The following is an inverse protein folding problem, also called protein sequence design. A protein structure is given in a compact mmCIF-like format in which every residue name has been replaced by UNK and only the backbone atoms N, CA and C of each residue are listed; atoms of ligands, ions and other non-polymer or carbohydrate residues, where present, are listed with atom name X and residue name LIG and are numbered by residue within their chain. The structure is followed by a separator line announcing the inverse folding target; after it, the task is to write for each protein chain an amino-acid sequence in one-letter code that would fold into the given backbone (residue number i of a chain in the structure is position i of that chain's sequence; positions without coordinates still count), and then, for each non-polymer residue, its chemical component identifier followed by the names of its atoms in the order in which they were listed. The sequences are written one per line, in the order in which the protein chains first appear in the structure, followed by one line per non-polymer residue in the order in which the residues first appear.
data_IF_048545953886
#
_entry.id   IF_048545953886
#
_cell.length_a   1.000
_cell.length_b   1.000
_cell.length_c   1.000
_cell.angle_alpha   90.00
_cell.angle_beta   90.00
_cell.angle_gamma   90.00
#
_symmetry.space_group_name_H-M   'P 1'
#
loop_
_entity.id
_entity.type
_entity.pdbx_description
1 polymer ?
#
# COMPACT_ATOMS: atom_id res chain seq x y z
N UNK A 1 -5.72 57.22 -0.08
CA UNK A 1 -4.95 56.34 -0.05
C UNK A 1 -5.34 54.78 1.11
N UNK A 2 -5.92 53.58 0.06
CA UNK A 2 -4.72 52.76 -0.61
C UNK A 2 -4.55 51.71 0.58
N UNK A 3 -5.29 50.49 0.75
CA UNK A 3 -4.98 48.94 1.33
C UNK A 3 -5.81 49.53 2.67
N UNK A 4 -6.75 48.93 2.84
CA UNK A 4 -6.52 47.10 2.84
C UNK A 4 -7.84 46.77 2.41
N UNK A 5 -7.73 46.33 0.66
CA UNK A 5 -8.79 45.39 -0.02
C UNK A 5 -7.71 44.20 -0.20
N UNK A 6 -7.55 43.65 0.56
CA UNK A 6 -7.03 41.93 0.16
C UNK A 6 -7.33 40.94 1.92
N UNK A 7 -8.34 40.84 1.59
CA UNK A 7 -8.97 39.57 2.44
C UNK A 7 -9.65 38.89 1.24
N UNK A 8 -9.56 38.86 -0.16
CA UNK A 8 -9.57 38.02 -1.06
C UNK A 8 -8.56 37.18 -1.39
N UNK A 9 -7.90 36.06 -0.99
CA UNK A 9 -7.02 35.72 -1.42
C UNK A 9 -6.69 34.01 -0.30
N UNK A 10 -6.97 32.97 -0.38
CA UNK A 10 -6.60 31.79 0.18
C UNK A 10 -7.61 30.78 0.56
N UNK A 11 -8.75 30.75 -0.67
CA UNK A 11 -9.54 29.41 -0.25
C UNK A 11 -8.30 28.50 -1.62
N UNK A 12 -7.36 28.08 -1.10
CA UNK A 12 -6.24 26.80 -1.94
C UNK A 12 -7.11 25.82 -1.35
N UNK A 13 -7.75 25.18 -2.44
CA UNK A 13 -8.71 24.31 -2.72
C UNK A 13 -7.26 22.87 -2.95
N UNK A 14 -6.91 22.70 -1.72
CA UNK A 14 -5.85 21.08 -1.79
C UNK A 14 -6.84 20.30 -2.62
N UNK A 15 -6.38 19.73 -4.44
CA UNK A 15 -7.06 19.15 -5.15
C UNK A 15 -6.27 18.12 -4.48
N UNK A 16 -6.84 17.32 -3.17
CA UNK A 16 -6.22 15.75 -3.05
C UNK A 16 -6.90 15.12 -4.36
N UNK A 17 -5.51 14.75 -5.24
CA UNK A 17 -5.88 13.23 -6.02
C UNK A 17 -6.34 12.62 -5.32
N UNK A 18 -7.02 12.45 -5.00
CA UNK A 18 -7.55 10.73 -4.05
C UNK A 18 -7.77 9.83 -5.48
N UNK A 19 -6.89 8.37 -4.97
CA UNK A 19 -6.85 7.64 -5.85
C UNK A 19 -8.29 7.07 -6.69
N UNK A 20 -8.43 6.82 -7.49
CA UNK A 20 -9.95 6.42 -8.45
C UNK A 20 -9.45 4.68 -8.46
N UNK A 21 -10.46 4.47 -8.24
CA UNK A 21 -10.76 2.74 -8.49
C UNK A 21 -10.81 2.44 -9.88
N UNK A 22 -10.87 3.24 -10.87
CA UNK A 22 -10.73 3.10 -12.07
C UNK A 22 -8.92 3.01 -12.38
N UNK A 23 -8.28 3.72 -11.77
CA UNK A 23 -6.63 3.19 -11.69
C UNK A 23 -5.56 1.60 -11.70
N UNK A 24 -7.21 1.01 -10.83
CA UNK A 24 -6.43 -0.34 -10.78
C UNK A 24 -7.15 -1.24 -11.59
N UNK A 25 -6.37 -1.41 -12.44
CA UNK A 25 -5.97 -3.27 -12.93
C UNK A 25 -6.53 -4.63 -12.04
N UNK A 26 -5.84 -4.80 -11.32
CA UNK A 26 -6.48 -5.67 -10.38
C UNK A 26 -7.58 -5.79 -9.10
N UNK A 27 -8.56 -6.16 -9.26
CA UNK A 27 -9.33 -6.41 -8.21
C UNK A 27 -9.81 -7.56 -7.16
N UNK A 28 -9.32 -7.50 -6.20
CA UNK A 28 -9.47 -9.35 -5.32
C UNK A 28 -10.80 -8.97 -4.34
N UNK A 29 -11.42 -10.12 -4.82
CA UNK A 29 -13.10 -10.53 -3.96
C UNK A 29 -12.82 -11.73 -3.22
N UNK A 30 -13.19 -11.22 -1.70
CA UNK A 30 -13.13 -12.58 -1.07
C UNK A 30 -14.03 -13.24 -1.14
N UNK A 31 -13.44 -14.74 -0.57
CA UNK A 31 -15.05 -15.73 -0.95
C UNK A 31 -16.31 -15.47 -0.08
N UNK A 32 -16.19 -14.92 1.07
CA UNK A 32 -17.02 -14.47 1.71
C UNK A 32 -17.05 -13.11 2.12
N UNK A 33 -18.49 -12.11 1.79
CA UNK A 33 -18.10 -10.94 2.52
C UNK A 33 -19.21 -11.12 4.22
N UNK A 34 -18.32 -10.61 5.30
CA UNK A 34 -18.50 -10.84 6.74
C UNK A 34 -19.75 -10.44 7.02
N UNK A 35 -20.20 -9.26 6.76
CA UNK A 35 -21.53 -9.12 6.94
C UNK A 35 -22.84 -9.90 6.86
N UNK A 36 -22.35 -10.95 5.21
CA UNK A 36 -23.66 -12.28 5.55
C UNK A 36 -23.38 -13.36 6.25
N UNK A 37 -24.25 -13.17 7.45
CA UNK A 37 -24.04 -14.14 8.62
C UNK A 37 -23.79 -15.83 8.42
N UNK A 38 -24.54 -15.89 6.97
CA UNK A 38 -24.36 -17.33 6.47
C UNK A 38 -24.70 -17.42 4.71
N UNK A 39 -25.15 -16.53 4.33
CA UNK A 39 -25.04 -16.73 2.81
C UNK A 39 -24.81 -15.43 2.22
N UNK A 40 -24.01 -15.37 1.54
CA UNK A 40 -23.95 -13.82 0.57
C UNK A 40 -24.72 -14.11 -0.79
N UNK A 41 -25.86 -14.85 -0.85
CA UNK A 41 -26.12 -15.07 -2.26
C UNK A 41 -25.90 -14.69 -3.61
N UNK A 42 -25.18 -15.27 -3.70
CA UNK A 42 -24.36 -15.45 -5.26
C UNK A 42 -23.87 -13.68 -5.28
N UNK A 43 -23.84 -12.99 -4.34
CA UNK A 43 -23.02 -11.46 -4.53
C UNK A 43 -21.79 -11.52 -4.68
N UNK A 44 -20.84 -12.58 -4.73
CA UNK A 44 -19.66 -12.89 -5.32
C UNK A 44 -19.14 -12.82 -6.64
N UNK A 45 -20.33 -13.91 -7.32
CA UNK A 45 -20.24 -14.12 -8.34
C UNK A 45 -20.68 -13.05 -9.64
N UNK A 46 -22.20 -12.35 -9.21
CA UNK A 46 -22.82 -11.21 -9.12
C UNK A 46 -21.50 -9.54 -9.31
N UNK A 47 -20.64 -9.83 -8.43
CA UNK A 47 -19.38 -9.21 -8.09
C UNK A 47 -18.50 -9.00 -9.46
N UNK A 48 -17.90 -9.99 -9.44
CA UNK A 48 -17.16 -11.03 -10.31
C UNK A 48 -16.95 -10.53 -11.68
N UNK A 49 -18.54 -10.83 -11.96
CA UNK A 49 -18.87 -10.58 -13.73
C UNK A 49 -19.31 -9.08 -14.19
N UNK A 50 -19.76 -8.62 -13.17
CA UNK A 50 -19.91 -7.20 -13.19
C UNK A 50 -18.29 -6.53 -13.52
N UNK A 51 -17.45 -6.51 -12.49
CA UNK A 51 -16.02 -6.10 -12.54
C UNK A 51 -15.13 -6.57 -13.66
N UNK A 52 -15.54 -7.87 -14.11
CA UNK A 52 -14.56 -8.03 -15.53
C UNK A 52 -15.78 -7.49 -16.84
N UNK A 53 -16.86 -7.29 -16.36
CA UNK A 53 -17.56 -6.37 -18.06
C UNK A 53 -17.09 -5.30 -17.68
N UNK A 54 -16.66 -4.65 -16.86
CA UNK A 54 -15.84 -3.23 -16.47
C UNK A 54 -14.11 -2.96 -16.74
N UNK A 55 -13.95 -4.26 -17.45
CA UNK A 55 -12.25 -4.43 -17.86
C UNK A 55 -11.75 -4.78 -16.58
N UNK A 56 -11.68 -4.80 -15.29
CA UNK A 56 -10.76 -5.57 -13.74
C UNK A 56 -10.35 -6.98 -14.41
N UNK A 57 -9.58 -7.29 -14.12
CA UNK A 57 -8.91 -8.57 -13.89
C UNK A 57 -9.20 -9.02 -12.40
N UNK A 58 -10.23 -9.86 -11.86
CA UNK A 58 -10.44 -10.23 -10.84
C UNK A 58 -8.89 -11.58 -10.47
N UNK A 59 -8.54 -11.34 -9.44
CA UNK A 59 -7.80 -12.34 -8.95
C UNK A 59 -8.39 -13.14 -8.05
N UNK A 60 -7.57 -14.66 -8.51
CA UNK A 60 -8.20 -15.74 -7.52
C UNK A 60 -7.50 -15.63 -5.83
N UNK A 61 -8.38 -16.28 -4.76
CA UNK A 61 -8.17 -16.06 -3.40
C UNK A 61 -6.75 -16.57 -3.14
N UNK A 62 -5.83 -17.84 -3.87
CA UNK A 62 -4.46 -17.89 -3.72
C UNK A 62 -3.36 -17.24 -4.87
N UNK A 63 -2.73 -16.94 -4.04
CA UNK A 63 -1.15 -15.77 -4.07
C UNK A 63 -0.23 -16.32 -5.18
N UNK A 64 -0.56 -17.70 -5.36
CA UNK A 64 0.11 -18.77 -6.67
C UNK A 64 -0.23 -18.48 -7.35
N UNK A 65 -1.62 -18.13 -7.74
CA UNK A 65 -2.22 -17.94 -9.12
C UNK A 65 -1.72 -16.44 -9.65
N UNK A 66 -1.48 -15.73 -8.94
CA UNK A 66 -1.58 -14.09 -9.09
C UNK A 66 -0.34 -14.11 -10.42
N UNK A 67 -0.84 -12.96 -11.11
CA UNK A 67 0.23 -12.30 -12.40
C UNK A 67 1.50 -11.56 -11.36
N UNK A 68 2.38 -11.77 -11.87
CA UNK A 68 3.61 -11.52 -11.36
C UNK A 68 3.62 -10.02 -10.52
N UNK A 69 3.22 -9.07 -11.84
CA UNK A 69 2.62 -7.46 -11.65
C UNK A 69 1.81 -7.39 -10.20
N UNK A 70 0.90 -7.82 -10.27
CA UNK A 70 0.18 -8.01 -8.86
C UNK A 70 0.61 -8.91 -7.82
N UNK A 71 1.79 -9.64 -7.55
CA UNK A 71 2.62 -10.41 -6.77
C UNK A 71 3.64 -9.14 -6.22
N UNK A 72 3.96 -8.72 -7.28
CA UNK A 72 5.51 -7.46 -6.81
C UNK A 72 4.94 -6.34 -6.58
N UNK A 73 4.06 -5.90 -6.94
CA UNK A 73 2.99 -4.84 -6.37
C UNK A 73 1.73 -4.80 -5.53
N UNK A 74 1.63 -5.23 -4.53
CA UNK A 74 0.52 -5.11 -3.97
C UNK A 74 -0.32 -3.82 -4.13
N UNK A 75 0.17 -2.77 -4.28
CA UNK A 75 -0.91 -1.30 -4.45
C UNK A 75 -1.82 -1.13 -6.04
N UNK A 76 -1.00 -2.30 -7.15
CA UNK A 76 -1.97 -2.78 -8.06
C UNK A 76 -3.09 -3.42 -7.69
N UNK A 77 -3.34 -3.56 -6.84
CA UNK A 77 -4.91 -4.55 -6.38
C UNK A 77 -5.64 -3.70 -5.82
N UNK A 78 -6.85 -3.33 -5.59
CA UNK A 78 -7.75 -3.01 -5.15
C UNK A 78 -8.87 -3.74 -4.61
N UNK A 79 -8.98 -4.08 -3.11
CA UNK A 79 -9.58 -5.42 -2.54
C UNK A 79 -11.58 -4.35 -2.96
N UNK A 80 -12.03 -5.53 -3.39
CA UNK A 80 -14.35 -4.81 -3.28
C UNK A 80 -14.35 -6.32 -2.31
N UNK A 81 -15.41 -5.44 -1.49
CA UNK A 81 -16.10 -5.92 -0.76
C UNK A 81 -17.53 -5.62 -0.77
N UNK A 82 -18.99 -6.65 -0.21
CA UNK A 82 -19.60 -6.25 -0.59
C UNK A 82 -20.83 -6.18 1.22
N UNK A 83 -20.99 -5.32 1.87
CA UNK A 83 -21.45 -4.68 3.11
C UNK A 83 -22.84 -4.85 3.02
N UNK A 84 -23.72 -5.58 3.87
CA UNK A 84 -24.85 -5.80 4.33
C UNK A 84 -25.46 -4.36 4.56
N UNK A 85 -26.21 -3.80 4.20
CA UNK A 85 -26.79 -2.26 5.12
C UNK A 85 -28.00 -2.72 5.49
N UNK A 86 -27.87 -2.89 6.68
CA UNK A 86 -29.39 -3.92 7.56
C UNK A 86 -30.47 -2.33 7.03
N UNK A 87 -31.81 -3.44 6.83
CA UNK A 87 -33.20 -2.04 6.72
C UNK A 87 -34.15 -3.12 6.55
N UNK A 88 -35.32 -3.16 6.89
CA UNK A 88 -36.05 -4.00 7.75
C UNK A 88 -37.00 -4.32 6.49
N UNK A 89 -37.35 -3.47 6.03
CA UNK A 89 -38.08 -3.82 4.60
C UNK A 89 -37.97 -3.41 3.33
N UNK A 90 -35.94 -3.26 3.15
CA UNK A 90 -35.49 -3.20 1.51
C UNK A 90 -34.76 -3.83 2.09
N UNK A 91 -33.50 -4.60 0.74
CA UNK A 91 -32.52 -4.92 0.17
C UNK A 91 -31.30 -3.78 0.08
N UNK A 92 -30.81 -3.56 0.76
CA UNK A 92 -29.48 -2.57 1.03
C UNK A 92 -28.31 -2.93 0.66
N UNK A 93 -27.47 -2.67 0.02
CA UNK A 93 -25.60 -3.27 -0.30
C UNK A 93 -25.00 -1.67 -0.01
N UNK A 94 -23.93 -1.74 0.78
CA UNK A 94 -22.78 -0.75 0.42
C UNK A 94 -21.73 -1.90 -0.60
N UNK A 95 -21.28 -1.31 -1.26
CA UNK A 95 -19.98 -1.42 -2.46
C UNK A 95 -18.72 -0.70 -1.82
N UNK A 96 -18.04 -1.42 -1.03
CA UNK A 96 -16.50 -0.45 -0.88
C UNK A 96 -15.34 -1.33 -1.62
N UNK A 97 -14.55 -0.16 -2.10
CA UNK A 97 -13.34 -0.69 -2.32
C UNK A 97 -12.15 -0.15 -1.81
N UNK A 98 -10.94 -1.04 -1.20
CA UNK A 98 -9.77 -0.39 -0.54
C UNK A 98 -8.74 -0.67 -0.93
N UNK A 99 -8.15 0.40 -1.02
CA UNK A 99 -6.35 0.39 -1.45
C UNK A 99 -5.80 -0.65 -0.60
N UNK A 100 -4.41 -1.06 -0.82
CA UNK A 100 -3.29 -1.42 -0.58
C UNK A 100 -2.86 -1.14 1.18
N UNK A 101 -3.46 0.03 1.63
CA UNK A 101 -3.85 0.77 3.11
C UNK A 101 -4.36 0.25 3.42
N UNK A 102 -5.44 -0.56 2.94
CA UNK A 102 -7.13 -0.70 3.47
C UNK A 102 -8.17 0.43 3.90
N UNK A 103 -7.36 1.64 3.34
CA UNK A 103 -8.42 2.81 3.10
C UNK A 103 -9.61 2.38 1.66
N UNK A 104 -10.83 3.03 2.39
CA UNK A 104 -11.62 3.15 1.58
C UNK A 104 -11.50 4.31 0.43
N UNK A 105 -11.48 3.83 -0.99
CA UNK A 105 -11.15 4.70 -2.02
C UNK A 105 -12.70 4.90 -2.46
N UNK A 106 -13.25 4.13 -2.39
CA UNK A 106 -14.42 4.22 -3.05
C UNK A 106 -15.96 3.50 -2.18
N UNK A 107 -16.70 4.46 -1.83
CA UNK A 107 -18.50 4.14 -1.36
C UNK A 107 -19.27 3.97 -2.32
N UNK A 108 -20.02 2.88 -2.55
CA UNK A 108 -21.17 3.11 -3.41
C UNK A 108 -22.85 2.30 -2.24
N UNK A 109 -23.46 2.54 -2.35
CA UNK A 109 -24.66 2.62 -2.02
C UNK A 109 -25.72 2.25 -2.91
N UNK A 110 -26.51 0.68 -2.39
CA UNK A 110 -27.17 0.00 -3.93
C UNK A 110 -28.51 -0.18 -2.49
N UNK A 111 -29.51 -0.14 -3.24
CA UNK A 111 -31.38 -0.29 -2.83
C UNK A 111 -31.98 -0.95 -3.70
N UNK A 112 -32.91 -1.96 -3.39
CA UNK A 112 -33.88 -3.06 -4.05
C UNK A 112 -35.00 -2.76 -3.05
N UNK A 113 -36.25 -2.37 -3.28
CA UNK A 113 -37.79 -2.57 -3.29
C UNK A 113 -38.03 -4.06 -3.63
N UNK A 114 -37.45 -5.19 -4.40
CA UNK A 114 -37.38 -6.25 -4.13
C UNK A 114 -37.58 -7.10 -2.93
N UNK A 115 -38.08 -7.76 -2.22
CA UNK A 115 -38.49 -8.50 -0.97
C UNK A 115 -37.11 -9.65 -1.31
N UNK A 116 -37.35 -10.49 -2.21
CA UNK A 116 -36.96 -11.63 -2.29
C UNK A 116 -35.49 -11.43 -1.79
N UNK A 117 -34.39 -12.10 -1.40
CA UNK A 117 -33.15 -11.61 -0.33
C UNK A 117 -31.90 -12.01 -1.92
N UNK A 118 -32.22 -12.91 -2.96
CA UNK A 118 -31.48 -13.21 -3.72
C UNK A 118 -31.66 -12.24 -5.40
N UNK A 119 -32.89 -12.05 -5.21
CA UNK A 119 -33.12 -11.45 -6.61
C UNK A 119 -32.55 -9.91 -5.82
N UNK A 120 -33.31 -9.16 -4.87
CA UNK A 120 -33.13 -7.78 -4.30
C UNK A 120 -31.86 -7.64 -4.00
N UNK A 121 -30.67 -8.66 -3.25
CA UNK A 121 -29.82 -8.06 -3.25
C UNK A 121 -28.38 -8.36 -4.47
N UNK A 122 -28.76 -8.83 -5.36
CA UNK A 122 -28.41 -8.94 -6.54
C UNK A 122 -28.79 -7.40 -7.35
N UNK A 123 -30.00 -7.00 -7.53
CA UNK A 123 -30.65 -5.64 -8.11
C UNK A 123 -30.00 -4.80 -6.95
N UNK A 124 -29.91 -5.01 -5.92
CA UNK A 124 -29.26 -3.80 -5.25
C UNK A 124 -27.80 -3.43 -5.39
N UNK A 125 -26.95 -4.70 -5.18
CA UNK A 125 -25.87 -4.62 -6.03
C UNK A 125 -25.21 -3.93 -7.62
N UNK A 126 -26.11 -4.51 -8.55
CA UNK A 126 -26.08 -3.30 -9.12
C UNK A 126 -26.29 -1.90 -9.63
N UNK A 127 -27.41 -1.60 -8.91
CA UNK A 127 -27.56 -0.05 -8.27
C UNK A 127 -26.33 0.57 -7.90
N UNK A 128 -25.16 -0.26 -7.13
CA UNK A 128 -24.17 -0.05 -6.24
C UNK A 128 -22.77 0.27 -7.45
N UNK A 129 -22.63 -0.65 -8.60
CA UNK A 129 -22.27 -0.52 -9.55
C UNK A 129 -22.08 0.20 -10.58
N UNK A 130 -23.33 0.79 -10.39
CA UNK A 130 -23.79 2.32 -11.54
C UNK A 130 -22.62 3.29 -11.27
N UNK A 131 -21.86 3.53 -9.87
CA UNK A 131 -20.90 4.73 -9.61
C UNK A 131 -19.23 3.94 -9.92
N UNK A 132 -19.36 2.86 -10.48
CA UNK A 132 -18.19 2.07 -10.33
C UNK A 132 -17.92 2.58 -12.22
N UNK A 133 -16.62 3.16 -12.07
CA UNK A 133 -16.06 3.67 -13.40
C UNK A 133 -15.37 2.21 -13.94
N UNK A 134 -15.22 2.09 -15.61
CA UNK A 134 -14.40 1.02 -16.25
C UNK A 134 -12.84 0.89 -15.58
N UNK A 135 -12.04 -0.20 -15.50
CA UNK A 135 -11.22 -0.53 -15.33
C UNK A 135 -10.24 0.46 -16.42
N UNK A 136 -9.23 1.39 -16.30
CA UNK A 136 -8.34 2.54 -17.18
C UNK A 136 -6.95 2.85 -16.79
N UNK A 137 -6.07 1.25 -16.32
CA UNK A 137 -5.28 1.45 -15.29
C UNK A 137 -4.27 2.45 -16.26
N UNK A 138 -3.82 3.56 -15.54
CA UNK A 138 -3.06 4.26 -16.16
C UNK A 138 -1.89 3.77 -15.60
N UNK A 139 -0.34 3.45 -15.80
CA UNK A 139 0.25 3.40 -15.66
C UNK A 139 1.15 3.67 -14.50
N UNK A 140 1.02 3.60 -13.28
CA UNK A 140 1.52 3.85 -12.04
C UNK A 140 2.79 3.90 -11.96
N UNK A 141 3.27 4.56 -12.88
CA UNK A 141 5.27 4.68 -12.54
C UNK A 141 4.85 5.12 -11.19
N UNK A 142 5.70 4.56 -10.09
CA UNK A 142 6.30 5.48 -8.91
C UNK A 142 6.72 7.14 -9.52
N UNK A 143 5.49 8.41 -9.41
CA UNK A 143 6.22 9.69 -9.77
C UNK A 143 7.74 9.51 -9.82
N UNK A 144 8.07 9.99 -10.79
CA UNK A 144 9.20 10.12 -11.36
C UNK A 144 9.04 11.53 -11.22
N UNK A 145 9.90 12.20 -9.94
CA UNK A 145 9.88 14.18 -9.97
C UNK A 145 10.43 13.97 -11.63
N UNK A 146 9.53 14.58 -12.29
CA UNK A 146 10.05 15.12 -13.64
C UNK A 146 11.42 15.53 -14.05
N UNK A 147 11.38 15.00 -15.49
CA UNK A 147 12.34 15.17 -16.03
C UNK A 147 12.45 16.67 -16.89
N UNK A 148 13.02 17.55 -16.60
CA UNK A 148 13.20 18.97 -17.10
C UNK A 148 13.97 18.72 -18.17
N UNK A 149 13.42 18.63 -19.89
CA UNK A 149 14.31 18.55 -20.97
C UNK A 149 15.37 19.73 -20.93
N UNK A 150 16.50 19.15 -21.19
CA UNK A 150 17.91 20.07 -21.52
C UNK A 150 18.00 21.20 -22.51
N UNK A 151 18.60 22.26 -22.37
CA UNK A 151 19.49 22.36 -23.47
C UNK A 151 21.40 22.79 -22.88
N UNK A 152 22.03 22.35 -22.80
CA UNK A 152 23.64 22.15 -23.09
C UNK A 152 24.14 23.34 -22.78
N UNK A 153 25.37 23.33 -21.33
CA UNK A 153 26.45 23.63 -21.61
C UNK A 153 27.11 23.37 -20.74
N UNK A 154 28.52 22.48 -20.45
CA UNK A 154 29.80 22.00 -19.23
C UNK A 154 30.53 23.16 -19.10
N UNK A 155 31.57 22.94 -17.72
CA UNK A 155 31.56 22.84 -16.39
C UNK A 155 31.68 23.84 -15.54
N UNK A 156 31.95 23.61 -14.25
CA UNK A 156 33.18 24.02 -12.88
C UNK A 156 32.42 24.32 -11.75
N UNK A 157 32.96 22.95 -11.76
CA UNK A 157 34.11 23.06 -10.25
C UNK A 157 33.41 24.09 -8.87
N UNK A 158 32.99 23.44 -8.05
CA UNK A 158 33.96 23.99 -6.09
C UNK A 158 33.54 25.03 -5.18
N UNK A 159 32.54 24.68 -4.30
CA UNK A 159 32.76 25.60 -2.78
C UNK A 159 31.31 25.46 -2.44
N UNK A 160 31.79 24.38 -1.20
CA UNK A 160 32.25 24.22 0.21
C UNK A 160 31.81 25.68 1.55
N UNK A 161 31.05 25.16 2.36
CA UNK A 161 30.93 25.32 3.77
C UNK A 161 29.95 26.42 3.77
N UNK A 162 29.00 27.03 5.26
CA UNK A 162 29.26 26.37 6.53
C UNK A 162 28.12 27.17 7.13
N UNK A 163 27.24 26.20 8.00
CA UNK A 163 26.97 26.33 9.47
C UNK A 163 25.83 27.37 9.62
N UNK A 164 24.99 27.89 10.38
CA UNK A 164 24.24 26.57 11.82
C UNK A 164 23.22 27.26 12.47
N UNK A 165 22.24 26.62 12.66
CA UNK A 165 21.34 26.42 13.94
C UNK A 165 20.96 27.73 14.58
N UNK A 166 19.64 27.84 14.88
CA UNK A 166 18.71 27.53 16.13
C UNK A 166 17.10 27.61 16.10
N UNK A 167 16.65 26.78 16.65
CA UNK A 167 15.68 26.93 18.12
C UNK A 167 14.22 27.06 17.67
N UNK A 168 12.82 26.75 17.84
CA UNK A 168 12.23 25.86 18.81
C UNK A 168 10.70 25.88 18.56
N UNK A 169 10.15 24.56 18.83
CA UNK A 169 9.11 24.01 19.17
C UNK A 169 7.55 24.60 18.77
N UNK A 170 6.89 23.99 18.45
CA UNK A 170 5.67 23.46 18.99
C UNK A 170 5.18 21.60 18.82
N UNK A 171 4.81 21.18 19.48
CA UNK A 171 4.43 20.14 19.03
C UNK A 171 2.82 19.27 18.63
N UNK A 172 2.82 18.45 17.52
CA UNK A 172 1.50 17.26 17.95
C UNK A 172 2.03 15.81 17.49
N UNK A 173 2.38 14.95 18.48
CA UNK A 173 2.58 13.56 18.30
C UNK A 173 2.74 12.80 17.37
N UNK A 174 3.94 12.53 17.17
CA UNK A 174 4.95 11.37 16.20
C UNK A 174 4.94 10.38 16.42
N UNK A 175 4.89 8.94 15.59
CA UNK A 175 5.66 7.55 16.04
C UNK A 175 6.77 7.65 15.95
N UNK A 176 7.34 7.15 16.67
CA UNK A 176 9.22 7.32 17.02
C UNK A 176 10.15 6.27 16.35
N UNK A 177 10.47 7.24 15.05
CA UNK A 177 11.67 6.91 13.77
C UNK A 177 12.58 6.61 14.73
N UNK A 178 12.96 5.84 15.24
CA UNK A 178 14.59 5.61 15.85
C UNK A 178 14.95 5.21 14.78
N UNK A 179 15.71 5.94 13.67
CA UNK A 179 16.61 5.58 12.45
C UNK A 179 18.18 5.39 13.18
N UNK A 180 18.43 4.04 13.31
CA UNK A 180 19.51 3.25 13.60
C UNK A 180 20.23 3.05 12.10
N UNK A 181 21.58 3.49 11.87
CA UNK A 181 22.15 2.95 11.00
C UNK A 181 23.31 1.48 11.23
N UNK A 182 23.37 1.32 9.96
CA UNK A 182 24.04 -0.33 10.08
C UNK A 182 24.96 -0.41 8.75
N UNK A 183 26.00 -1.79 9.24
CA UNK A 183 26.62 -1.78 7.91
C UNK A 183 27.69 -2.90 8.19
N UNK A 184 27.90 -3.96 6.93
CA UNK A 184 28.88 -4.98 6.88
C UNK A 184 30.23 -4.47 6.56
N UNK A 185 30.69 -3.33 6.04
CA UNK A 185 31.65 -2.78 5.68
C UNK A 185 31.66 -2.61 4.00
N UNK A 186 30.84 -3.15 3.54
CA UNK A 186 30.53 -3.18 1.53
C UNK A 186 29.05 -2.64 1.63
N UNK A 187 28.51 -2.22 2.59
CA UNK A 187 26.58 -2.17 2.26
C UNK A 187 26.15 -1.66 3.69
N UNK A 188 26.09 -0.03 3.43
CA UNK A 188 25.49 1.15 4.36
C UNK A 188 24.06 0.94 4.30
N UNK A 189 23.42 0.36 5.53
CA UNK A 189 22.43 0.27 5.54
C UNK A 189 21.33 0.69 6.42
N UNK A 190 20.17 1.60 6.36
CA UNK A 190 19.10 2.36 6.99
C UNK A 190 18.26 1.54 8.06
N UNK A 191 18.10 1.37 9.21
CA UNK A 191 16.68 0.39 9.62
C UNK A 191 15.74 1.70 9.28
N UNK A 192 14.62 1.19 9.51
CA UNK A 192 13.32 2.04 9.33
C UNK A 192 12.38 0.97 10.05
N UNK A 193 12.04 1.50 11.11
CA UNK A 193 10.78 0.83 12.02
C UNK A 193 9.32 1.07 11.20
N UNK A 194 8.65 0.30 10.53
CA UNK A 194 7.21 0.13 9.81
C UNK A 194 6.32 0.14 11.07
N UNK A 195 6.66 -0.97 11.96
CA UNK A 195 5.08 -0.75 13.05
C UNK A 195 6.18 -1.82 14.12
N UNK A 196 5.23 -2.37 15.38
CA UNK A 196 5.24 -2.45 15.87
C UNK A 196 6.27 -4.14 15.88
N UNK A 197 5.92 -4.64 15.30
CA UNK A 197 6.26 -5.91 14.52
C UNK A 197 6.70 -6.35 13.58
N UNK A 198 7.21 -4.94 12.86
CA UNK A 198 8.03 -4.76 11.45
C UNK A 198 9.09 -3.87 10.92
N UNK A 199 10.01 -4.05 10.99
CA UNK A 199 10.97 -2.97 10.23
C UNK A 199 11.37 -3.83 9.41
N UNK A 200 12.54 -2.46 8.67
CA UNK A 200 13.36 -3.32 7.19
C UNK A 200 14.80 -2.31 7.06
N UNK A 201 15.55 -3.14 7.00
CA UNK A 201 17.02 -2.67 6.07
C UNK A 201 17.03 -1.92 5.05
N UNK A 202 17.10 -0.76 4.81
CA UNK A 202 17.12 -0.29 3.13
C UNK A 202 18.34 0.49 2.79
N UNK A 203 18.67 0.26 1.52
CA UNK A 203 20.18 0.72 1.41
C UNK A 203 19.60 2.52 0.50
N UNK A 204 20.67 3.05 0.75
CA UNK A 204 20.68 4.62 -0.16
C UNK A 204 20.47 4.51 -1.33
N UNK A 205 19.70 5.07 -1.97
CA UNK A 205 19.07 5.28 -3.07
C UNK A 205 18.93 4.12 -4.01
N UNK A 206 18.34 2.65 -3.41
CA UNK A 206 17.65 1.46 -3.73
C UNK A 206 16.09 2.19 -3.40
N UNK A 207 15.39 1.98 -4.01
CA UNK A 207 13.92 1.46 -4.06
C UNK A 207 13.26 0.36 -3.51
N UNK A 208 14.27 -0.78 -3.55
CA UNK A 208 14.00 -2.39 -2.83
C UNK A 208 14.66 -2.09 -1.33
N UNK A 209 13.76 -2.52 -0.37
CA UNK A 209 14.22 -2.95 0.87
C UNK A 209 15.99 -4.17 0.59
N UNK A 210 16.55 -3.55 1.29
CA UNK A 210 17.68 -4.72 1.88
C UNK A 210 17.08 -6.22 2.11
N UNK A 211 16.32 -5.65 3.31
CA UNK A 211 15.36 -6.91 3.41
C UNK A 211 14.59 -6.29 4.75
N UNK A 212 13.41 -7.50 4.57
CA UNK A 212 12.14 -7.04 5.45
C UNK A 212 12.10 -7.94 6.94
N UNK A 213 12.08 -7.51 7.97
CA UNK A 213 12.07 -7.77 8.95
C UNK A 213 10.64 -7.85 9.82
N UNK A 214 10.15 -8.96 9.75
CA UNK A 214 8.98 -10.04 10.78
C UNK A 214 8.89 -9.76 12.18
N UNK A 215 8.67 -9.84 13.14
CA UNK A 215 8.85 -10.19 14.53
C UNK A 215 8.37 -11.67 14.53
N UNK A 216 9.18 -12.63 15.44
CA UNK A 216 8.15 -13.85 15.65
C UNK A 216 7.77 -14.27 16.81
N UNK A 217 7.73 -15.00 17.70
CA UNK A 217 7.15 -15.86 19.08
C UNK A 217 8.37 -15.66 19.59
N UNK A 218 9.74 -15.50 18.88
CA UNK A 218 10.96 -15.56 20.00
C UNK A 218 11.48 -14.11 20.09
N UNK A 219 11.67 -13.62 21.37
CA UNK A 219 12.35 -12.18 21.58
C UNK A 219 13.29 -12.20 20.29
N UNK A 220 13.72 -11.20 19.90
CA UNK A 220 15.07 -10.80 18.91
C UNK A 220 15.32 -11.31 17.72
N UNK A 221 14.20 -12.73 17.77
CA UNK A 221 14.58 -13.26 16.29
C UNK A 221 13.08 -13.22 15.49
N UNK A 222 13.67 -13.05 13.98
CA UNK A 222 12.70 -12.26 12.75
C UNK A 222 12.94 -13.34 11.65
N UNK A 223 11.53 -13.44 11.07
CA UNK A 223 11.34 -13.85 9.79
C UNK A 223 12.04 -12.82 8.75
N UNK A 224 12.72 -13.00 7.79
CA UNK A 224 13.14 -12.20 7.13
C UNK A 224 12.84 -12.34 5.74
N UNK A 225 12.42 -11.58 5.12
CA UNK A 225 12.44 -11.81 3.73
C UNK A 225 13.32 -10.66 2.54
N UNK A 226 14.05 -11.36 2.47
CA UNK A 226 15.48 -11.27 1.21
C UNK A 226 14.95 -10.33 -0.12
N UNK A 227 16.03 -9.17 -0.20
CA UNK A 227 15.60 -8.31 -1.67
C UNK A 227 15.07 -9.23 -2.92
N UNK A 228 15.41 -10.53 -3.09
CA UNK A 228 15.39 -11.66 -3.86
C UNK A 228 14.15 -12.14 -3.45
N UNK A 229 13.50 -12.12 -2.68
CA UNK A 229 12.31 -12.68 -2.47
C UNK A 229 12.63 -14.22 -1.40
N UNK A 230 13.74 -14.70 -1.26
CA UNK A 230 13.63 -15.51 -0.82
C UNK A 230 14.06 -14.81 1.00
N UNK A 231 13.10 -16.36 1.43
CA UNK A 231 12.99 -16.09 2.85
C UNK A 231 13.78 -16.81 4.16
N UNK A 232 14.59 -16.17 4.86
CA UNK A 232 15.21 -16.41 6.32
C UNK A 232 15.05 -16.20 7.24
N UNK A 233 15.93 -16.32 8.33
CA UNK A 233 15.98 -16.00 9.65
C UNK A 233 16.81 -14.92 9.64
N UNK A 234 17.03 -13.73 10.83
CA UNK A 234 17.84 -13.00 10.93
C UNK A 234 17.50 -12.51 12.65
N UNK A 235 18.23 -12.50 13.62
CA UNK A 235 17.98 -11.99 15.19
C UNK A 235 19.32 -10.56 15.43
N UNK A 236 18.69 -10.53 16.55
CA UNK A 236 20.28 -9.69 16.85
C UNK A 236 21.07 -10.41 17.61
N UNK A 237 22.37 -10.01 17.56
CA UNK A 237 23.55 -10.69 18.06
C UNK A 237 24.44 -9.09 18.84
N UNK A 238 24.50 -9.16 19.99
CA UNK A 238 25.43 -8.04 20.92
C UNK A 238 24.89 -6.70 19.67
N UNK A 239 23.63 -6.54 19.70
CA UNK A 239 23.52 -5.03 19.12
C UNK A 239 23.11 -4.98 17.54
N UNK A 240 23.96 -5.98 17.06
CA UNK A 240 24.15 -5.89 15.65
C UNK A 240 22.86 -7.07 14.97
N UNK A 241 22.72 -6.83 13.59
CA UNK A 241 21.47 -7.42 13.06
C UNK A 241 22.06 -8.56 12.12
N UNK A 242 21.98 -9.38 12.25
CA UNK A 242 22.65 -10.92 11.42
C UNK A 242 21.46 -11.52 10.84
N UNK A 243 21.78 -11.92 9.89
CA UNK A 243 20.83 -12.73 8.62
C UNK A 243 21.27 -14.00 8.43
N UNK A 244 20.71 -15.03 8.37
CA UNK A 244 21.60 -16.30 8.07
C UNK A 244 21.38 -16.25 6.62
N UNK A 245 22.19 -16.53 5.57
CA UNK A 245 21.69 -16.48 3.99
C UNK A 245 21.87 -18.20 3.45
N UNK A 246 20.75 -17.74 2.68
CA UNK A 246 21.20 -19.72 2.86
C UNK A 246 22.11 -20.16 1.23
N UNK A 247 22.99 -20.93 1.35
CA UNK A 247 23.93 -21.50 0.48
C UNK A 247 23.46 -22.30 -0.67
N UNK A 248 24.04 -22.80 -2.10
CA UNK A 248 23.87 -23.31 -2.85
C UNK A 248 23.48 -24.83 -2.39
N UNK A 249 24.80 -24.91 -1.58
CA UNK A 249 24.88 -26.08 -0.95
C UNK A 249 23.38 -26.83 -0.01
N UNK A 250 22.71 -25.95 0.56
CA UNK A 250 22.12 -25.82 1.82
C UNK A 250 22.51 -25.57 3.30
N UNK A 251 23.54 -25.33 3.17
CA UNK A 251 24.44 -24.38 4.12
C UNK A 251 23.70 -22.73 4.41
N UNK A 252 24.13 -22.87 5.69
CA UNK A 252 23.59 -21.27 5.96
C UNK A 252 25.04 -20.01 6.12
N UNK A 253 25.35 -19.14 5.72
CA UNK A 253 26.21 -18.28 6.16
C UNK A 253 25.60 -16.76 6.64
N UNK A 254 26.46 -16.66 7.69
CA UNK A 254 26.09 -15.47 8.79
C UNK A 254 26.30 -13.86 7.94
N UNK A 255 25.36 -13.48 7.59
CA UNK A 255 26.11 -12.06 6.99
C UNK A 255 25.33 -10.77 8.20
N UNK A 256 26.19 -10.19 8.94
CA UNK A 256 26.29 -9.42 10.12
C UNK A 256 26.98 -7.77 9.63
N UNK A 257 25.10 -6.93 10.19
CA UNK A 257 25.56 -5.85 9.77
C UNK A 257 25.17 -5.00 11.39
N UNK A 258 26.77 -4.49 11.21
CA UNK A 258 27.23 -3.48 12.91
C UNK A 258 26.26 -2.36 13.20
N UNK A 259 25.68 -1.85 14.16
CA UNK A 259 25.19 -1.01 14.24
C UNK A 259 26.20 0.14 14.30
N UNK A 260 26.09 1.56 14.14
CA UNK A 260 26.86 2.88 13.26
C UNK A 260 26.45 3.50 14.62
#
# INVERSE_FOLDING_TARGET
MKKISVLMLMMGSSLIFGQKVSDYKYVLIPEKFETFKSNSYGLEAHLTNALKAKNYVVLPSGIDQWPSEARDNSCNIVNAEVLNDKSLFTNKVILQFKDCHKKVILESKGRSDIKDFEEGLGNALKQALLKVAPSNPVNILPASTTTTTAPTTAPTTAATNTAQSTHSAVSTATPVSTSANYSDGKTDLQKIQIDSNQFILAKSGSSVPFAIFKSTSKKEVFLVKLADGNTTIGYYENGNIVIDRPQADGRYTKEVFNGK
#
